data_IF_254951895074
#
_entry.id   IF_254951895074
#
_cell.length_a   1.000
_cell.length_b   1.000
_cell.length_c   1.000
_cell.angle_alpha   90.00
_cell.angle_beta   90.00
_cell.angle_gamma   90.00
#
_symmetry.space_group_name_H-M   'P 1'
#
loop_
_entity.id
_entity.type
_entity.pdbx_description
1 polymer ?
#
# COMPACT_ATOMS: atom_id res chain seq x y z
N UNK A 1 -44.00 -19.67 -30.68
CA UNK A 1 -42.75 -18.54 -30.59
C UNK A 1 -42.02 -19.69 -31.56
N UNK A 2 -41.45 -18.98 -32.71
CA UNK A 2 -40.39 -19.94 -33.83
C UNK A 2 -39.25 -20.48 -33.38
N UNK A 3 -38.48 -21.59 -33.32
CA UNK A 3 -37.46 -22.51 -33.41
C UNK A 3 -36.28 -21.20 -33.68
N UNK A 4 -36.30 -20.51 -34.61
CA UNK A 4 -35.39 -19.28 -35.23
C UNK A 4 -35.29 -18.24 -33.78
N UNK A 5 -36.37 -17.36 -33.50
CA UNK A 5 -35.96 -16.58 -32.56
C UNK A 5 -36.23 -17.70 -31.43
N UNK A 6 -35.42 -18.56 -31.08
CA UNK A 6 -34.91 -19.18 -29.90
C UNK A 6 -33.06 -18.96 -30.01
N UNK A 7 -32.78 -19.68 -31.43
CA UNK A 7 -31.42 -19.35 -31.38
C UNK A 7 -31.15 -18.20 -31.74
N UNK A 8 -31.91 -17.26 -32.47
CA UNK A 8 -31.16 -15.91 -32.01
C UNK A 8 -31.14 -15.27 -30.73
N UNK A 9 -32.26 -15.19 -29.86
CA UNK A 9 -32.11 -14.92 -28.45
C UNK A 9 -30.82 -15.47 -27.40
N UNK A 10 -30.41 -16.70 -27.87
CA UNK A 10 -29.35 -17.76 -27.13
C UNK A 10 -28.16 -17.37 -27.97
N UNK A 11 -28.08 -16.57 -29.11
CA UNK A 11 -26.65 -16.08 -29.59
C UNK A 11 -26.74 -14.50 -29.25
N UNK A 12 -27.21 -13.95 -28.96
CA UNK A 12 -27.43 -12.77 -28.39
C UNK A 12 -27.18 -12.57 -26.94
N UNK A 13 -27.47 -13.64 -26.26
CA UNK A 13 -27.39 -13.54 -24.95
C UNK A 13 -25.42 -14.15 -24.51
N UNK A 14 -25.02 -15.00 -25.41
CA UNK A 14 -24.07 -15.55 -25.57
C UNK A 14 -22.48 -14.29 -25.71
N UNK A 15 -23.08 -13.32 -27.01
CA UNK A 15 -22.24 -12.29 -27.10
C UNK A 15 -22.63 -11.14 -26.29
N UNK A 16 -23.26 -10.96 -25.48
CA UNK A 16 -23.32 -10.48 -24.51
C UNK A 16 -22.46 -10.51 -23.18
N UNK A 17 -22.31 -11.54 -23.29
CA UNK A 17 -21.00 -12.55 -21.79
C UNK A 17 -19.66 -12.26 -22.14
N UNK A 18 -19.74 -12.03 -23.18
CA UNK A 18 -17.79 -11.78 -24.02
C UNK A 18 -17.64 -10.31 -23.85
N UNK A 19 -18.46 -9.42 -23.65
CA UNK A 19 -18.42 -7.93 -23.86
C UNK A 19 -18.14 -7.34 -22.17
N UNK A 20 -18.28 -7.95 -21.17
CA UNK A 20 -18.30 -7.92 -20.14
C UNK A 20 -17.52 -8.61 -19.02
N UNK A 21 -16.03 -9.39 -19.87
CA UNK A 21 -14.68 -9.49 -19.73
C UNK A 21 -13.66 -9.03 -19.43
N UNK A 22 -14.15 -7.61 -18.62
CA UNK A 22 -13.11 -7.01 -18.12
C UNK A 22 -12.20 -7.60 -17.65
N UNK A 23 -11.00 -7.46 -18.10
CA UNK A 23 -9.96 -8.54 -17.86
C UNK A 23 -9.03 -7.30 -16.72
N UNK A 24 -9.22 -7.15 -15.34
CA UNK A 24 -8.57 -6.92 -14.73
C UNK A 24 -7.40 -5.89 -15.32
N UNK A 25 -7.32 -4.71 -15.55
CA UNK A 25 -5.70 -4.43 -16.01
C UNK A 25 -4.31 -4.46 -14.87
N UNK A 26 -3.71 -4.91 -14.88
CA UNK A 26 -2.84 -5.84 -14.11
C UNK A 26 -2.42 -4.23 -13.75
N UNK A 27 -2.15 -3.43 -12.77
CA UNK A 27 -1.83 -2.11 -12.11
C UNK A 27 -0.23 -3.09 -11.79
N UNK A 28 1.08 -2.52 -12.31
CA UNK A 28 2.34 -3.10 -11.88
C UNK A 28 2.72 -3.20 -10.42
N UNK A 29 1.98 -4.46 -9.56
CA UNK A 29 1.98 -4.39 -8.87
C UNK A 29 3.43 -4.82 -8.28
N UNK A 30 3.69 -3.87 -7.36
CA UNK A 30 4.52 -3.92 -6.34
C UNK A 30 4.60 -4.77 -5.38
N UNK A 31 6.00 -5.96 -5.00
CA UNK A 31 5.67 -6.00 -3.66
C UNK A 31 7.10 -5.47 -3.10
N UNK A 32 6.70 -5.30 -1.50
CA UNK A 32 7.67 -4.96 -1.09
C UNK A 32 7.57 -5.78 0.24
N UNK A 33 8.77 -6.41 0.14
CA UNK A 33 9.45 -7.13 1.57
C UNK A 33 10.30 -6.64 2.66
N UNK A 34 8.92 -6.53 3.52
CA UNK A 34 9.10 -5.92 5.03
C UNK A 34 9.80 -7.08 6.03
N UNK A 35 10.77 -6.49 6.11
CA UNK A 35 11.96 -7.18 7.26
C UNK A 35 11.26 -6.07 8.82
N UNK A 36 10.79 -7.17 9.12
CA UNK A 36 10.54 -6.72 10.69
C UNK A 36 11.52 -6.44 11.73
N UNK A 37 12.77 -6.72 11.46
CA UNK A 37 13.74 -6.53 12.11
C UNK A 37 14.32 -4.89 11.83
N UNK A 38 14.12 -4.29 10.47
CA UNK A 38 14.37 -3.13 10.39
C UNK A 38 13.82 -2.08 11.24
N UNK A 39 14.62 -1.31 11.87
CA UNK A 39 13.87 0.57 11.93
C UNK A 39 13.31 1.24 11.17
N UNK A 40 13.20 0.65 10.29
CA UNK A 40 12.45 1.50 8.83
C UNK A 40 11.35 1.27 9.30
N UNK A 41 10.85 -0.20 9.99
CA UNK A 41 9.24 -0.33 10.18
C UNK A 41 8.79 0.05 11.39
N UNK A 42 7.94 1.43 11.33
CA UNK A 42 6.84 1.98 11.86
C UNK A 42 6.21 1.18 13.11
N UNK A 43 5.13 -0.10 12.05
CA UNK A 43 4.18 -0.41 12.46
C UNK A 43 3.75 -1.75 12.15
N UNK A 44 3.51 -2.77 12.84
CA UNK A 44 3.17 -3.98 12.47
C UNK A 44 1.94 -4.82 13.09
N UNK A 45 0.93 -4.87 12.73
CA UNK A 45 -0.21 -5.27 13.46
C UNK A 45 -1.30 -6.18 12.56
N UNK A 46 -1.72 -7.37 12.80
CA UNK A 46 -2.49 -7.96 12.31
C UNK A 46 -3.50 -8.34 13.19
N UNK A 47 -4.83 -8.14 12.95
CA UNK A 47 -5.96 -8.58 13.95
C UNK A 47 -6.37 -9.64 13.23
N UNK A 48 -6.08 -10.71 13.56
CA UNK A 48 -6.90 -12.70 13.93
C UNK A 48 -8.27 -12.51 13.55
N UNK A 49 -9.32 -11.49 13.94
CA UNK A 49 -10.85 -11.67 13.99
C UNK A 49 -11.23 -11.07 13.04
N UNK A 50 -11.26 -9.56 12.49
CA UNK A 50 -11.25 -8.96 11.87
C UNK A 50 -10.35 -9.62 10.24
N UNK A 51 -9.58 -10.37 10.13
CA UNK A 51 -8.59 -10.26 9.03
C UNK A 51 -7.96 -9.23 8.79
N UNK A 52 -7.85 -8.26 9.81
CA UNK A 52 -6.88 -6.55 9.06
C UNK A 52 -5.86 -6.93 9.14
N UNK A 53 -4.76 -6.51 7.96
CA UNK A 53 -3.09 -6.12 8.60
C UNK A 53 -2.77 -4.62 8.15
N UNK A 54 -2.06 -4.20 9.24
CA UNK A 54 -1.43 -2.63 9.12
C UNK A 54 -0.13 -2.86 9.01
N UNK A 55 0.73 -2.33 8.07
CA UNK A 55 1.85 -2.20 8.07
C UNK A 55 2.82 -0.69 7.83
N UNK A 56 3.08 -0.39 8.34
CA UNK A 56 3.61 1.34 8.33
C UNK A 56 5.29 1.48 8.08
N UNK A 57 5.65 1.62 7.11
CA UNK A 57 7.52 2.01 6.72
C UNK A 57 7.88 3.36 6.36
N UNK A 58 8.98 4.11 8.02
CA UNK A 58 9.22 5.50 8.06
C UNK A 58 9.79 5.92 6.22
N UNK A 59 9.33 6.95 6.11
CA UNK A 59 9.84 7.73 5.19
C UNK A 59 11.41 7.92 5.41
N UNK A 60 12.25 7.98 4.39
CA UNK A 60 14.07 7.84 4.91
C UNK A 60 14.43 9.16 5.94
N UNK A 61 14.89 8.90 6.54
CA UNK A 61 15.12 10.01 7.50
C UNK A 61 14.12 10.47 8.75
N UNK A 62 13.31 9.46 8.88
CA UNK A 62 12.62 10.01 9.88
C UNK A 62 12.15 8.56 10.79
N UNK A 63 13.27 7.66 10.58
CA UNK A 63 13.20 5.98 11.58
C UNK A 63 13.64 6.88 13.20
N UNK A 64 13.98 7.85 13.12
CA UNK A 64 14.13 8.33 14.64
C UNK A 64 13.40 9.39 15.03
N UNK A 65 12.95 9.01 16.75
CA UNK A 65 12.20 9.90 17.22
C UNK A 65 12.64 11.81 16.99
N UNK A 66 13.79 12.05 17.16
CA UNK A 66 14.55 13.15 16.87
C UNK A 66 14.44 13.59 15.89
N UNK A 67 14.64 12.99 14.56
CA UNK A 67 14.16 13.76 13.16
C UNK A 67 12.83 14.22 12.77
N UNK A 68 11.85 13.42 13.70
CA UNK A 68 10.51 13.65 13.44
C UNK A 68 10.12 14.66 14.24
N UNK A 69 10.87 14.88 15.68
CA UNK A 69 10.67 16.08 16.17
C UNK A 69 11.21 17.34 16.25
N UNK A 70 12.24 17.17 15.04
CA UNK A 70 12.75 18.55 14.06
C UNK A 70 11.92 18.74 13.26
N UNK A 71 11.67 17.62 12.43
CA UNK A 71 10.40 18.83 11.55
C UNK A 71 8.94 18.99 12.41
N UNK A 72 8.63 18.47 13.38
CA UNK A 72 7.58 19.28 13.69
C UNK A 72 7.83 20.27 14.39
N UNK A 73 8.63 20.87 14.87
CA UNK A 73 9.17 22.10 15.45
C UNK A 73 9.25 23.07 14.17
N UNK A 74 9.55 22.74 13.30
CA UNK A 74 9.78 23.41 11.61
C UNK A 74 8.52 23.08 10.98
N UNK A 75 7.36 22.50 11.38
CA UNK A 75 5.94 22.35 11.32
C UNK A 75 5.50 23.66 12.23
N UNK A 76 5.16 23.69 13.18
CA UNK A 76 4.71 24.22 14.04
C UNK A 76 5.24 25.99 13.81
N UNK A 77 6.48 26.27 13.94
CA UNK A 77 7.17 27.62 13.61
C UNK A 77 6.35 28.34 12.63
N UNK A 78 6.66 27.09 11.66
CA UNK A 78 6.12 27.99 9.81
C UNK A 78 4.46 28.13 9.66
N UNK A 79 3.85 27.21 10.65
CA UNK A 79 2.18 27.87 10.96
C UNK A 79 1.94 28.98 11.97
N UNK A 80 2.85 29.08 12.85
CA UNK A 80 2.87 29.69 14.14
C UNK A 80 3.13 31.61 13.15
N UNK A 81 3.98 31.51 12.13
CA UNK A 81 4.21 32.30 11.17
C UNK A 81 3.74 32.45 10.14
N UNK A 82 2.30 31.86 9.76
CA UNK A 82 1.80 31.67 8.37
C UNK A 82 1.66 33.41 7.86
N UNK A 83 0.69 33.87 8.28
CA UNK A 83 0.43 35.53 8.61
C UNK A 83 1.44 36.21 8.23
N UNK A 84 2.72 35.72 8.54
CA UNK A 84 3.92 37.41 8.52
C UNK A 84 4.84 36.36 7.64
N UNK A 85 5.09 35.15 6.89
CA UNK A 85 6.21 34.90 6.33
C UNK A 85 5.53 34.72 4.71
N UNK A 86 4.08 35.04 4.22
CA UNK A 86 4.82 35.61 2.93
C UNK A 86 4.04 33.86 2.37
N UNK A 87 4.13 32.89 3.31
CA UNK A 87 3.66 31.42 2.40
C UNK A 87 2.43 31.58 2.52
N UNK A 88 2.07 30.80 1.52
CA UNK A 88 0.11 30.39 0.98
C UNK A 88 0.14 29.56 2.17
N UNK A 89 -1.32 29.59 2.94
CA UNK A 89 -1.55 28.86 3.87
C UNK A 89 -1.76 27.49 3.48
N UNK A 90 -2.09 27.14 1.95
CA UNK A 90 -2.40 25.90 1.56
C UNK A 90 -0.85 24.71 0.96
N UNK A 91 0.08 25.93 1.34
CA UNK A 91 1.25 25.37 1.01
C UNK A 91 1.97 24.53 1.99
N UNK A 92 1.84 24.73 3.62
CA UNK A 92 1.95 24.24 4.64
C UNK A 92 1.36 23.21 4.96
N UNK A 93 1.88 22.09 4.82
CA UNK A 93 1.28 20.90 5.25
C UNK A 93 2.04 20.13 6.33
N UNK A 94 1.55 19.50 6.91
CA UNK A 94 1.95 18.09 7.56
C UNK A 94 3.00 17.62 7.63
N UNK A 95 4.04 17.05 8.16
CA UNK A 95 5.67 16.19 7.74
C UNK A 95 4.92 14.92 7.68
N UNK A 96 4.71 14.28 6.43
CA UNK A 96 4.37 12.83 6.06
C UNK A 96 5.93 12.30 6.79
N UNK A 97 5.81 11.54 7.80
CA UNK A 97 6.89 10.49 8.37
C UNK A 97 6.56 9.21 8.26
N UNK A 98 5.44 8.35 7.64
CA UNK A 98 5.36 7.19 7.20
C UNK A 98 4.24 6.60 6.40
N UNK A 99 4.73 5.74 5.46
CA UNK A 99 3.63 5.39 4.45
C UNK A 99 2.95 4.31 5.18
N UNK A 100 1.36 4.16 5.59
CA UNK A 100 0.83 2.61 5.61
C UNK A 100 -0.19 2.18 4.36
N UNK A 101 0.38 1.00 4.98
CA UNK A 101 -0.24 -0.44 4.34
C UNK A 101 -1.13 -1.13 4.97
N UNK A 102 -2.51 -1.31 4.19
CA UNK A 102 -3.70 -1.13 4.83
C UNK A 102 -4.23 -2.90 3.61
N UNK A 103 -4.35 -4.02 4.62
CA UNK A 103 -5.16 -4.94 4.12
C UNK A 103 -6.64 -4.91 4.93
N UNK A 104 -7.92 -5.26 4.13
CA UNK A 104 -9.14 -5.25 4.73
C UNK A 104 -9.89 -6.65 3.98
N UNK A 105 -9.79 -7.37 5.08
CA UNK A 105 -10.76 -8.95 5.08
C UNK A 105 -10.20 -10.00 3.72
N UNK A 106 -8.78 -9.72 3.16
CA UNK A 106 -8.45 -10.02 2.50
C UNK A 106 -7.61 -11.25 3.14
N UNK A 107 -7.85 -12.36 3.03
CA UNK A 107 -6.46 -13.81 3.85
C UNK A 107 -5.64 -13.61 2.72
N UNK A 108 -4.27 -13.74 3.89
CA UNK A 108 -3.07 -13.62 3.33
C UNK A 108 -2.65 -14.57 2.44
N UNK A 109 -1.81 -14.55 1.39
CA UNK A 109 -0.94 -15.89 0.54
C UNK A 109 -0.27 -16.50 1.55
N UNK A 110 -0.07 -17.87 2.36
CA UNK A 110 1.23 -18.41 2.75
C UNK A 110 2.08 -18.97 1.57
N UNK A 111 3.29 -18.30 1.60
CA UNK A 111 3.82 -18.67 0.63
C UNK A 111 5.02 -19.82 1.31
N UNK A 112 6.08 -20.72 1.00
CA UNK A 112 7.07 -21.80 1.26
C UNK A 112 8.45 -20.98 1.47
N UNK A 113 8.50 -19.81 0.12
CA UNK A 113 9.73 -19.67 -0.65
C UNK A 113 9.80 -18.20 -1.32
N UNK A 114 10.34 -17.74 -1.28
CA UNK A 114 10.55 -16.42 -2.29
C UNK A 114 10.89 -16.53 -3.98
N UNK A 115 11.60 -17.86 -3.93
CA UNK A 115 12.33 -18.49 -5.33
C UNK A 115 11.32 -17.62 -6.71
N UNK A 116 11.32 -17.29 -7.67
CA UNK A 116 10.66 -16.68 -8.60
C UNK A 116 9.88 -15.25 -8.19
N UNK A 117 9.72 -14.78 -7.07
CA UNK A 117 9.18 -13.38 -6.53
C UNK A 117 10.04 -12.65 -6.95
N UNK A 118 9.76 -11.70 -7.81
CA UNK A 118 10.52 -10.48 -7.54
C UNK A 118 9.48 -9.54 -6.75
N UNK A 119 10.54 -8.95 -5.77
CA UNK A 119 10.38 -8.12 -4.79
C UNK A 119 11.27 -7.23 -4.33
N UNK A 120 10.82 -6.02 -3.72
CA UNK A 120 11.47 -4.90 -3.48
C UNK A 120 11.96 -5.05 -1.91
N UNK A 121 13.29 -4.49 -0.94
CA UNK A 121 13.45 -4.17 0.08
C UNK A 121 12.79 -3.19 0.86
N UNK A 122 12.68 -2.60 2.08
CA UNK A 122 12.32 -1.59 2.55
C UNK A 122 13.41 0.00 2.11
N UNK A 123 14.89 -0.77 2.09
CA UNK A 123 15.52 0.27 1.83
C UNK A 123 15.33 0.65 0.49
N UNK A 124 15.25 -0.43 -1.28
CA UNK A 124 14.93 0.20 -2.24
C UNK A 124 13.68 0.99 -1.82
N UNK A 125 12.44 1.17 -1.62
CA UNK A 125 11.10 1.44 -1.32
C UNK A 125 11.08 2.71 -1.01
N UNK A 126 11.98 2.88 0.24
CA UNK A 126 12.61 3.82 0.54
C UNK A 126 13.12 5.08 -0.54
N UNK A 127 14.01 4.38 -0.99
CA UNK A 127 14.91 5.16 -2.13
C UNK A 127 14.15 5.80 -3.14
N UNK A 128 13.00 4.73 -3.21
CA UNK A 128 11.83 5.27 -4.30
C UNK A 128 10.53 5.56 -4.21
N UNK A 129 10.30 5.98 -2.86
CA UNK A 129 9.00 6.19 -2.53
C UNK A 129 8.38 7.11 -3.78
N UNK A 130 8.74 7.82 -4.46
CA UNK A 130 8.06 8.90 -5.42
C UNK A 130 7.51 8.09 -6.60
N UNK A 131 8.32 6.69 -6.76
CA UNK A 131 7.65 5.92 -8.07
C UNK A 131 7.30 4.80 -7.30
N UNK A 132 6.44 4.38 -6.14
CA UNK A 132 6.16 3.45 -5.43
C UNK A 132 4.58 3.76 -5.08
N UNK A 133 4.06 4.32 -6.26
CA UNK A 133 2.61 4.52 -5.62
C UNK A 133 1.91 3.54 -5.97
N UNK A 134 1.55 2.97 -4.72
CA UNK A 134 0.91 1.65 -4.26
C UNK A 134 1.47 0.77 -4.57
N UNK A 135 2.74 -0.19 -3.78
CA UNK A 135 2.83 -1.40 -3.52
C UNK A 135 1.20 -2.07 -3.58
N UNK A 136 1.04 -3.19 -4.19
CA UNK A 136 0.24 -4.37 -4.45
C UNK A 136 0.11 -5.13 -2.89
N UNK A 137 1.38 -5.05 -2.81
CA UNK A 137 1.58 -6.34 -1.57
C UNK A 137 2.83 -5.85 -0.65
N UNK A 138 2.49 -6.50 0.81
CA UNK A 138 3.49 -6.81 1.47
C UNK A 138 4.16 -8.34 1.28
N UNK A 139 5.24 -8.52 1.58
CA UNK A 139 5.67 -9.87 1.99
C UNK A 139 6.37 -9.76 3.37
N UNK A 140 6.15 -10.79 4.31
CA UNK A 140 6.88 -10.77 5.87
C UNK A 140 6.90 -12.05 5.98
N UNK A 141 8.55 -12.84 6.64
CA UNK A 141 9.00 -13.60 7.24
C UNK A 141 7.83 -14.30 8.58
N UNK A 142 7.13 -15.50 8.68
CA UNK A 142 6.94 -15.80 10.09
C UNK A 142 8.41 -16.82 10.39
N UNK A 143 8.30 -17.05 11.78
CA UNK A 143 8.97 -17.46 12.77
C UNK A 143 9.10 -19.33 12.54
N UNK A 144 8.43 -19.88 11.54
CA UNK A 144 8.57 -21.03 11.34
C UNK A 144 9.25 -21.15 9.45
N UNK A 145 9.79 -19.89 9.08
CA UNK A 145 10.72 -19.57 7.84
C UNK A 145 9.65 -19.37 7.10
N UNK A 146 8.34 -19.40 6.92
CA UNK A 146 7.94 -19.38 5.56
C UNK A 146 7.21 -17.45 5.68
N UNK A 147 6.25 -17.22 4.74
CA UNK A 147 6.27 -15.88 4.72
C UNK A 147 4.62 -15.72 4.32
N UNK A 148 3.98 -14.81 4.77
CA UNK A 148 2.45 -14.35 4.39
C UNK A 148 2.92 -13.03 3.29
N UNK A 149 2.03 -13.05 2.26
CA UNK A 149 2.21 -12.02 1.32
C UNK A 149 0.44 -11.63 1.11
N UNK A 150 0.51 -10.20 1.81
CA UNK A 150 -0.47 -8.87 1.91
C UNK A 150 -0.85 -8.88 0.63
N UNK A 151 -2.48 -8.64 0.26
CA UNK A 151 -2.81 -7.18 -0.35
C UNK A 151 -2.92 -6.17 -0.05
N UNK A 152 -2.59 -4.63 0.02
CA UNK A 152 -2.39 -4.02 0.70
C UNK A 152 -2.75 -2.78 -0.09
N UNK A 153 -3.70 -1.86 0.39
CA UNK A 153 -3.79 -0.53 -0.17
C UNK A 153 -3.19 0.71 0.43
N UNK A 154 -2.21 1.43 -0.04
CA UNK A 154 -1.42 2.41 0.43
C UNK A 154 -2.30 3.65 1.29
N UNK A 155 -2.25 4.08 2.03
CA UNK A 155 -2.68 5.09 2.69
C UNK A 155 -1.89 6.37 3.23
N UNK A 156 -1.75 7.09 2.84
CA UNK A 156 -0.79 8.65 3.72
C UNK A 156 -1.38 8.58 5.26
N UNK A 157 -0.57 8.15 6.27
CA UNK A 157 -0.38 8.10 7.54
C UNK A 157 -0.05 9.63 7.84
N UNK A 158 -1.55 10.37 7.65
CA UNK A 158 -1.38 11.84 8.96
C UNK A 158 -1.42 11.53 9.84
N UNK A 159 -0.05 11.67 10.67
CA UNK A 159 0.14 11.40 12.27
C UNK A 159 -0.03 12.95 13.21
#
# INVERSE_FOLDING_TARGET
MSTIKKIFIVLFLNCFCLSFSQGEKKRNSKIVFLDLKSKAVKEYTIDKDTMKARFSIYVKKYESKEERDKATEVYKDMVKNIRTSGINPSEVRLPTFSIGFYSWGGKPEKLKSLKGIKFITIKQFQDSIYFVKDPSYIIHQLKDGTYLKWKTYTMEVVD
#
